data_IF_982769084537
#
_entry.id   IF_982769084537
#
_cell.length_a   1.000
_cell.length_b   1.000
_cell.length_c   1.000
_cell.angle_alpha   90.00
_cell.angle_beta   90.00
_cell.angle_gamma   90.00
#
_symmetry.space_group_name_H-M   'P 1'
#
loop_
_entity.id
_entity.type
_entity.pdbx_description
1 polymer ?
#
# COMPACT_ATOMS: atom_id res chain seq x y z
N UNK A 1 -25.36 72.32 -2.96
CA UNK A 1 -24.19 71.89 -2.53
C UNK A 1 -24.02 71.32 -1.30
N UNK A 2 -23.32 69.87 -1.55
CA UNK A 2 -23.11 69.12 -0.47
C UNK A 2 -23.21 67.63 -0.23
N UNK A 3 -22.09 66.98 -0.98
CA UNK A 3 -21.91 65.26 -1.54
C UNK A 3 -23.01 64.35 -0.74
N UNK A 4 -23.31 63.76 -1.65
CA UNK A 4 -23.73 62.43 -1.14
C UNK A 4 -23.04 61.67 -0.91
N UNK A 5 -22.86 60.77 0.24
CA UNK A 5 -21.72 60.04 1.27
C UNK A 5 -22.40 58.71 0.83
N UNK A 6 -21.44 58.04 -0.05
CA UNK A 6 -21.40 56.49 -0.95
C UNK A 6 -19.86 55.84 -0.04
N UNK A 7 -20.41 55.36 1.09
CA UNK A 7 -19.26 54.50 1.68
C UNK A 7 -19.62 53.02 1.08
N UNK A 8 -18.81 52.78 -0.16
CA UNK A 8 -18.73 51.42 -0.96
C UNK A 8 -18.46 50.11 0.28
N UNK A 9 -18.78 49.61 0.90
CA UNK A 9 -18.75 48.34 1.95
C UNK A 9 -18.46 47.21 0.80
N UNK A 10 -17.22 46.74 0.83
CA UNK A 10 -16.48 45.47 0.60
C UNK A 10 -16.77 44.65 0.26
N UNK A 11 -16.43 44.37 -1.13
CA UNK A 11 -16.34 43.21 -2.38
C UNK A 11 -15.24 42.21 -1.49
N UNK A 12 -14.13 41.81 -0.49
CA UNK A 12 -13.26 41.28 -0.07
C UNK A 12 -13.83 39.87 0.00
N UNK A 13 -14.73 39.71 0.81
CA UNK A 13 -15.69 38.29 1.37
C UNK A 13 -15.70 37.14 0.37
N UNK A 14 -16.26 38.03 -1.14
CA UNK A 14 -16.93 36.70 -1.93
C UNK A 14 -15.39 36.62 -2.69
N UNK A 15 -14.51 37.28 -2.66
CA UNK A 15 -13.00 36.72 -2.96
C UNK A 15 -12.96 35.58 -2.45
N UNK A 16 -12.59 36.06 -1.26
CA UNK A 16 -11.79 35.20 0.16
C UNK A 16 -12.62 33.63 -0.05
N UNK A 17 -14.02 33.07 0.12
CA UNK A 17 -14.87 32.07 -0.33
C UNK A 17 -14.74 31.53 -1.89
N UNK A 18 -14.17 32.08 -3.06
CA UNK A 18 -14.36 31.29 -3.70
C UNK A 18 -12.78 31.07 -4.18
N UNK A 19 -11.44 31.54 -3.20
CA UNK A 19 -10.67 31.31 -3.13
C UNK A 19 -10.49 29.91 -2.50
N UNK A 20 -11.01 29.83 -1.47
CA UNK A 20 -10.93 28.71 0.09
C UNK A 20 -11.74 27.69 -0.85
N UNK A 21 -12.91 27.57 -1.49
CA UNK A 21 -13.60 26.79 -2.22
C UNK A 21 -12.76 26.00 -3.15
N UNK A 22 -12.18 26.99 -3.94
CA UNK A 22 -10.98 26.41 -5.28
C UNK A 22 -10.06 25.25 -4.48
N UNK A 23 -9.22 26.00 -3.36
CA UNK A 23 -8.25 25.37 -3.01
C UNK A 23 -8.37 23.74 -2.71
N UNK A 24 -10.18 23.95 -1.47
CA UNK A 24 -10.57 22.72 -1.34
C UNK A 24 -10.78 21.57 -1.96
N UNK A 25 -11.49 21.95 -3.34
CA UNK A 25 -12.02 21.58 -4.49
C UNK A 25 -10.32 20.58 -5.25
N UNK A 26 -8.95 21.52 -5.09
CA UNK A 26 -7.63 21.19 -5.79
C UNK A 26 -7.46 19.92 -4.50
N UNK A 27 -7.83 20.36 -3.26
CA UNK A 27 -7.07 19.67 -2.36
C UNK A 27 -8.22 18.18 -2.37
N UNK A 28 -8.91 18.03 -2.19
CA UNK A 28 -9.65 16.81 -3.07
C UNK A 28 -9.31 15.86 -4.32
N UNK A 29 -9.24 16.96 -5.66
CA UNK A 29 -8.62 16.09 -6.40
C UNK A 29 -7.38 14.91 -6.24
N UNK A 30 -6.24 16.15 -5.15
CA UNK A 30 -4.76 16.06 -5.11
C UNK A 30 -4.95 14.78 -4.24
N UNK A 31 -6.20 14.48 -3.22
CA UNK A 31 -5.84 13.38 -2.07
C UNK A 31 -6.51 11.90 -3.08
N UNK A 32 -7.44 11.95 -4.41
CA UNK A 32 -8.41 11.49 -4.86
C UNK A 32 -6.91 11.05 -5.37
N UNK A 33 -6.05 11.51 -6.18
CA UNK A 33 -4.97 10.56 -6.92
C UNK A 33 -4.03 9.87 -6.21
N UNK A 34 -3.68 10.65 -5.08
CA UNK A 34 -3.29 10.06 -3.94
C UNK A 34 -3.42 8.56 -3.21
N UNK A 35 -4.83 8.43 -2.89
CA UNK A 35 -5.50 7.42 -3.18
C UNK A 35 -5.41 5.97 -4.17
N UNK A 36 -5.64 6.90 -5.71
CA UNK A 36 -5.69 5.86 -6.84
C UNK A 36 -3.95 4.92 -7.06
N UNK A 37 -3.03 5.90 -6.41
CA UNK A 37 -1.69 5.35 -6.66
C UNK A 37 -1.71 4.59 -5.34
N UNK A 38 -2.08 5.06 -4.51
CA UNK A 38 -1.65 3.89 -3.18
C UNK A 38 -2.95 2.26 -3.68
N UNK A 39 -4.14 2.55 -3.86
CA UNK A 39 -4.40 1.33 -4.31
C UNK A 39 -3.99 0.76 -5.46
N UNK A 40 -3.33 1.34 -6.41
CA UNK A 40 -2.72 0.37 -7.43
C UNK A 40 -1.45 -0.01 -6.79
N UNK A 41 -0.57 0.59 -5.95
CA UNK A 41 0.60 0.52 -5.15
C UNK A 41 0.21 -1.10 -4.43
N UNK A 42 -0.74 -0.98 -3.62
CA UNK A 42 -1.26 -2.06 -2.75
C UNK A 42 -1.40 -3.34 -3.64
N UNK A 43 -2.47 -3.42 -5.28
CA UNK A 43 -2.99 -3.99 -5.84
C UNK A 43 -1.54 -5.09 -6.59
N UNK A 44 -0.59 -4.03 -6.72
CA UNK A 44 0.26 -4.40 -7.66
C UNK A 44 1.34 -5.41 -6.35
N UNK A 45 1.71 -4.67 -5.12
CA UNK A 45 2.29 -6.00 -4.36
C UNK A 45 1.52 -7.27 -3.65
N UNK A 46 0.34 -7.05 -3.68
CA UNK A 46 -0.80 -8.22 -3.73
C UNK A 46 -0.23 -9.46 -4.95
N UNK A 47 -0.19 -8.89 -6.16
CA UNK A 47 0.06 -9.75 -7.45
C UNK A 47 1.00 -10.40 -7.11
N UNK A 48 2.27 -9.23 -7.23
CA UNK A 48 3.49 -10.07 -6.48
C UNK A 48 3.91 -11.14 -5.66
N UNK A 49 3.36 -10.56 -4.37
CA UNK A 49 3.43 -12.03 -3.68
C UNK A 49 2.89 -12.85 -4.27
N UNK A 50 1.68 -12.89 -4.68
CA UNK A 50 1.24 -14.09 -5.19
C UNK A 50 1.63 -14.79 -6.44
N UNK A 51 2.08 -14.33 -7.30
CA UNK A 51 3.07 -14.99 -7.92
C UNK A 51 4.38 -15.68 -7.35
N UNK A 52 4.71 -15.08 -6.54
CA UNK A 52 6.19 -15.13 -5.65
C UNK A 52 5.79 -16.77 -4.83
N UNK A 53 4.68 -17.07 -4.35
CA UNK A 53 4.35 -17.87 -3.28
C UNK A 53 3.94 -19.51 -4.27
N UNK A 54 3.67 -19.28 -5.22
CA UNK A 54 3.52 -20.94 -5.90
C UNK A 54 5.40 -21.06 -6.29
N UNK A 55 6.28 -20.46 -6.67
CA UNK A 55 7.90 -21.00 -6.79
C UNK A 55 8.17 -21.36 -5.63
N UNK A 56 8.05 -20.94 -4.20
CA UNK A 56 8.58 -20.44 -3.18
C UNK A 56 7.92 -21.63 -2.55
N UNK A 57 6.20 -22.17 -2.99
CA UNK A 57 5.82 -23.44 -2.37
C UNK A 57 6.57 -24.78 -2.77
N UNK A 58 7.47 -24.68 -4.29
CA UNK A 58 7.78 -25.66 -4.94
C UNK A 58 9.35 -25.90 -4.43
N UNK A 59 10.13 -24.34 -3.65
CA UNK A 59 11.23 -24.68 -3.51
C UNK A 59 11.08 -25.30 -1.66
N UNK A 60 10.47 -24.92 -1.23
CA UNK A 60 10.03 -25.59 0.63
C UNK A 60 9.83 -26.85 0.40
N UNK A 61 8.82 -27.40 -0.90
CA UNK A 61 8.75 -28.70 -1.18
C UNK A 61 9.86 -29.88 -1.12
N UNK A 62 10.24 -29.38 -2.25
CA UNK A 62 12.04 -29.71 -2.92
C UNK A 62 12.97 -30.13 -1.86
N UNK A 63 13.24 -28.81 -1.08
CA UNK A 63 14.05 -29.03 -0.26
C UNK A 63 13.45 -30.32 1.05
N UNK A 64 12.09 -29.53 1.75
CA UNK A 64 11.94 -30.87 2.27
C UNK A 64 11.86 -32.77 1.96
N UNK A 65 11.94 -32.77 0.83
CA UNK A 65 11.97 -34.01 0.06
C UNK A 65 13.03 -34.59 0.38
N UNK A 66 13.92 -33.27 -0.27
CA UNK A 66 15.74 -33.80 -0.19
C UNK A 66 16.18 -34.38 1.24
N UNK A 67 15.55 -33.18 2.20
CA UNK A 67 15.87 -33.62 3.15
C UNK A 67 15.50 -35.01 4.47
N UNK A 68 14.44 -35.80 3.72
CA UNK A 68 13.63 -36.60 4.18
C UNK A 68 14.82 -38.07 3.50
N UNK A 69 15.69 -37.75 2.51
CA UNK A 69 16.50 -38.48 1.70
C UNK A 69 18.06 -39.02 2.48
N UNK A 70 18.10 -40.46 2.73
CA UNK A 70 18.61 -41.28 3.68
C UNK A 70 20.07 -40.90 3.16
N UNK A 71 20.05 -40.96 2.41
CA UNK A 71 22.10 -40.47 1.08
C UNK A 71 21.68 -38.72 1.02
N UNK A 72 22.57 -38.33 1.84
CA UNK A 72 23.24 -36.88 1.58
C UNK A 72 24.30 -36.95 3.02
N UNK A 73 24.86 -36.22 1.77
CA UNK A 73 26.24 -36.12 2.20
C UNK A 73 26.15 -34.95 3.32
N UNK A 74 26.62 -34.90 4.15
CA UNK A 74 26.75 -33.60 5.27
C UNK A 74 26.76 -32.18 4.79
N UNK A 75 27.46 -31.72 3.68
CA UNK A 75 27.99 -30.83 2.57
C UNK A 75 26.27 -30.64 2.03
N UNK A 76 25.69 -31.78 1.50
CA UNK A 76 24.43 -31.69 0.85
C UNK A 76 23.21 -31.04 1.70
N UNK A 77 22.87 -31.46 2.75
CA UNK A 77 22.12 -31.91 3.75
C UNK A 77 22.62 -29.93 4.48
N UNK A 78 23.38 -29.84 4.53
CA UNK A 78 23.48 -28.61 5.06
C UNK A 78 23.12 -27.17 3.66
N UNK A 79 23.52 -27.55 2.90
CA UNK A 79 23.07 -27.01 1.17
C UNK A 79 21.45 -26.88 1.40
N UNK A 80 20.78 -28.07 1.27
CA UNK A 80 19.24 -28.43 2.00
C UNK A 80 18.85 -27.36 2.81
N UNK A 81 19.25 -27.81 4.40
CA UNK A 81 18.43 -27.01 4.92
C UNK A 81 18.88 -25.29 5.16
N UNK A 82 20.00 -24.69 4.06
CA UNK A 82 20.02 -23.05 4.10
C UNK A 82 19.07 -22.78 3.24
N UNK A 83 18.61 -23.37 2.06
CA UNK A 83 18.00 -23.47 1.14
C UNK A 83 16.31 -23.48 1.95
N UNK A 84 15.98 -24.30 2.78
CA UNK A 84 15.20 -24.04 3.09
C UNK A 84 14.51 -22.69 4.27
N UNK A 85 15.66 -23.00 5.45
CA UNK A 85 15.80 -21.08 5.85
C UNK A 85 15.50 -20.46 5.36
N UNK A 86 16.11 -20.17 4.49
CA UNK A 86 16.02 -18.77 3.38
C UNK A 86 14.63 -19.00 2.47
N UNK A 87 14.17 -19.95 2.20
CA UNK A 87 12.63 -20.07 1.64
C UNK A 87 11.42 -19.77 2.87
N UNK A 88 12.18 -19.97 3.26
CA UNK A 88 10.60 -19.85 4.98
C UNK A 88 11.25 -17.97 5.51
N UNK A 89 12.30 -17.43 5.22
CA UNK A 89 12.19 -16.22 5.71
C UNK A 89 11.85 -15.44 4.69
N UNK A 90 11.74 -16.01 3.22
CA UNK A 90 10.97 -15.12 2.35
C UNK A 90 9.68 -15.53 2.22
N UNK A 91 9.26 -16.04 2.98
CA UNK A 91 7.76 -16.60 3.02
C UNK A 91 7.25 -15.51 4.35
N UNK A 92 7.74 -15.35 5.36
CA UNK A 92 7.73 -14.83 5.88
C UNK A 92 7.72 -13.45 5.54
N UNK A 93 9.17 -12.54 5.02
CA UNK A 93 8.97 -11.53 4.34
C UNK A 93 7.46 -11.20 3.43
N UNK A 94 7.18 -12.09 2.76
CA UNK A 94 5.98 -11.87 1.69
C UNK A 94 4.74 -11.60 2.42
N UNK A 95 4.40 -12.45 3.31
CA UNK A 95 3.14 -11.96 4.22
C UNK A 95 3.03 -10.60 5.02
N UNK A 96 4.44 -10.37 5.27
CA UNK A 96 4.51 -9.06 6.22
C UNK A 96 4.07 -7.99 4.93
N UNK A 97 4.83 -8.07 3.73
CA UNK A 97 4.25 -7.33 2.42
C UNK A 97 3.28 -7.08 1.92
N UNK A 98 2.27 -8.68 2.31
CA UNK A 98 1.28 -8.59 1.94
C UNK A 98 0.40 -7.91 2.98
N UNK A 99 0.11 -7.84 3.64
CA UNK A 99 -0.32 -6.98 4.97
C UNK A 99 -0.63 -6.24 5.31
N UNK A 100 0.88 -5.27 4.48
CA UNK A 100 1.19 -3.63 4.50
C UNK A 100 -0.15 -3.22 3.70
N UNK A 101 -0.32 -4.11 1.87
CA UNK A 101 -0.78 -3.78 1.30
C UNK A 101 -2.79 -4.14 1.68
N UNK A 102 -2.78 -4.25 2.78
CA UNK A 102 -4.24 -4.75 2.83
C UNK A 102 -5.04 -3.28 4.14
N UNK A 103 -3.65 -2.64 4.65
CA UNK A 103 -3.95 -1.45 5.78
C UNK A 103 -4.33 -0.55 5.53
N UNK A 104 -3.52 0.14 4.12
CA UNK A 104 -4.74 1.45 3.38
C UNK A 104 -5.14 1.48 3.05
N UNK A 105 -6.64 0.51 2.71
CA UNK A 105 -7.72 0.82 2.86
C UNK A 105 -8.53 1.71 4.22
N UNK A 106 -8.81 2.83 4.73
CA UNK A 106 -9.92 3.66 5.31
C UNK A 106 -11.50 2.80 5.18
N UNK A 107 -11.83 2.05 6.39
CA UNK A 107 -13.05 1.94 5.97
C UNK A 107 -13.97 3.06 6.46
N UNK A 108 -14.20 3.15 5.08
CA UNK A 108 -15.49 4.36 4.81
C UNK A 108 -17.01 3.89 5.60
N UNK A 109 -16.95 3.43 6.22
CA UNK A 109 -18.90 2.55 7.41
C UNK A 109 -18.32 3.27 8.74
N UNK A 110 -17.30 4.03 8.67
CA UNK A 110 -16.80 3.92 10.69
C UNK A 110 -17.66 5.62 10.83
N UNK A 111 -18.07 6.54 10.06
CA UNK A 111 -18.53 7.54 9.81
C UNK A 111 -20.27 8.12 9.73
N UNK A 112 -21.50 7.14 9.52
CA UNK A 112 -22.43 7.56 9.42
C UNK A 112 -23.70 7.06 9.91
N UNK A 113 -23.39 7.52 11.38
CA UNK A 113 -24.99 7.22 12.66
C UNK A 113 -24.75 8.36 13.01
#
# INVERSE_FOLDING_TARGET
MGRVNTSAAEPKKAGKKRRDDHSLEQLKEENRKLRDLAERRSATMAHLGHELRTPLTSILGFSEILLSQEELTDAQRNFCERIQNSAQQLQRTLNHMADLSRTDTPDENASGS
#
